data_IF_232264232754
#
_entry.id   IF_232264232754
#
_cell.length_a   1.000
_cell.length_b   1.000
_cell.length_c   1.000
_cell.angle_alpha   90.00
_cell.angle_beta   90.00
_cell.angle_gamma   90.00
#
_symmetry.space_group_name_H-M   'P 1'
#
loop_
_entity.id
_entity.type
_entity.pdbx_description
1 polymer ?
#
# COMPACT_ATOMS: atom_id res chain seq x y z
N UNK A 1 -16.40 -82.68 -47.50
CA UNK A 1 -17.83 -82.88 -46.86
C UNK A 1 -17.88 -81.23 -46.03
N UNK A 2 -19.37 -80.92 -46.00
CA UNK A 2 -19.39 -79.55 -45.44
C UNK A 2 -19.00 -78.63 -45.16
N UNK A 3 -19.15 -76.97 -45.62
CA UNK A 3 -19.85 -76.23 -45.54
C UNK A 3 -19.86 -76.07 -43.80
N UNK A 4 -19.78 -74.43 -43.23
CA UNK A 4 -20.73 -73.20 -43.98
C UNK A 4 -19.73 -72.45 -44.04
N UNK A 5 -20.64 -71.05 -44.84
CA UNK A 5 -20.07 -69.76 -44.47
C UNK A 5 -21.58 -69.19 -43.72
N UNK A 6 -21.19 -68.35 -42.96
CA UNK A 6 -22.30 -67.15 -42.58
C UNK A 6 -21.66 -66.07 -42.74
N UNK A 7 -22.33 -65.07 -43.49
CA UNK A 7 -22.41 -63.87 -43.61
C UNK A 7 -23.70 -63.39 -42.80
N UNK A 8 -23.45 -62.16 -42.44
CA UNK A 8 -24.37 -60.88 -41.61
C UNK A 8 -23.59 -59.72 -41.44
N UNK A 9 -23.88 -58.94 -42.29
CA UNK A 9 -25.23 -58.05 -42.85
C UNK A 9 -23.94 -56.53 -41.87
N UNK A 10 -24.17 -55.94 -43.54
CA UNK A 10 -24.17 -54.32 -43.25
C UNK A 10 -24.85 -53.60 -42.14
N UNK A 11 -24.99 -52.78 -41.24
CA UNK A 11 -25.31 -51.77 -40.79
C UNK A 11 -24.06 -50.46 -40.51
N UNK A 12 -24.18 -49.43 -41.63
CA UNK A 12 -23.59 -48.49 -40.84
C UNK A 12 -24.14 -47.38 -40.42
N UNK A 13 -23.54 -47.19 -39.00
CA UNK A 13 -24.38 -45.95 -38.09
C UNK A 13 -22.49 -45.06 -37.71
N UNK A 14 -23.21 -43.60 -38.12
CA UNK A 14 -22.03 -42.90 -38.07
C UNK A 14 -22.64 -42.84 -36.75
N UNK A 15 -22.46 -42.62 -35.57
CA UNK A 15 -22.54 -42.35 -34.38
C UNK A 15 -22.00 -40.88 -34.57
N UNK A 16 -22.55 -40.22 -34.70
CA UNK A 16 -22.29 -38.24 -34.72
C UNK A 16 -22.98 -38.28 -33.20
N UNK A 17 -22.16 -39.17 -31.85
CA UNK A 17 -22.53 -38.29 -30.88
C UNK A 17 -22.34 -36.93 -30.83
N UNK A 18 -23.38 -36.32 -30.98
CA UNK A 18 -23.47 -34.69 -31.09
C UNK A 18 -23.48 -34.30 -29.77
N UNK A 19 -21.88 -33.65 -29.19
CA UNK A 19 -21.52 -33.26 -27.91
C UNK A 19 -22.83 -31.84 -28.12
N UNK A 20 -23.76 -31.49 -26.88
CA UNK A 20 -24.43 -30.31 -27.25
C UNK A 20 -22.90 -29.96 -26.88
N UNK A 21 -22.37 -29.34 -28.03
CA UNK A 21 -21.53 -27.93 -27.72
C UNK A 21 -22.27 -26.59 -27.28
N UNK A 22 -22.73 -26.40 -25.94
CA UNK A 22 -23.26 -25.69 -25.32
C UNK A 22 -22.04 -25.06 -24.71
N UNK A 23 -21.16 -24.85 -25.08
CA UNK A 23 -19.97 -23.64 -24.91
C UNK A 23 -21.14 -22.77 -24.43
N UNK A 24 -21.65 -23.13 -23.21
CA UNK A 24 -22.15 -21.53 -22.34
C UNK A 24 -21.12 -20.89 -22.14
N UNK A 25 -21.02 -20.04 -23.04
CA UNK A 25 -20.16 -18.52 -22.71
C UNK A 25 -19.94 -18.75 -20.64
N UNK A 26 -18.97 -19.33 -20.32
CA UNK A 26 -18.92 -18.68 -18.41
C UNK A 26 -19.09 -17.91 -18.61
N UNK A 27 -19.41 -16.86 -18.33
CA UNK A 27 -19.26 -15.46 -17.80
C UNK A 27 -17.99 -15.00 -16.91
N UNK A 28 -17.21 -15.97 -16.63
CA UNK A 28 -15.75 -16.76 -16.40
C UNK A 28 -15.13 -15.74 -16.91
N UNK A 29 -14.01 -15.13 -16.15
CA UNK A 29 -13.10 -14.20 -16.72
C UNK A 29 -11.39 -15.17 -16.74
N UNK A 30 -11.02 -15.47 -17.70
CA UNK A 30 -9.58 -16.12 -18.46
C UNK A 30 -8.73 -15.49 -17.53
N UNK A 31 -8.08 -16.21 -16.67
CA UNK A 31 -6.40 -15.52 -16.07
C UNK A 31 -5.50 -15.79 -17.16
N UNK A 32 -5.26 -14.89 -17.71
CA UNK A 32 -4.25 -15.15 -19.17
C UNK A 32 -3.37 -13.13 -19.12
N UNK A 33 -2.68 -13.36 -19.55
CA UNK A 33 -1.44 -12.14 -19.96
C UNK A 33 -2.33 -11.25 -20.55
N UNK A 34 -3.90 -11.27 -21.48
CA UNK A 34 -4.51 -10.20 -21.84
C UNK A 34 -5.42 -9.26 -20.74
N UNK A 35 -5.68 -10.20 -19.55
CA UNK A 35 -6.40 -9.59 -18.47
C UNK A 35 -5.77 -10.00 -17.23
N UNK A 36 -4.92 -10.14 -17.34
CA UNK A 36 -3.67 -9.81 -16.28
C UNK A 36 -2.27 -9.42 -17.25
N UNK A 37 -1.56 -8.51 -17.61
CA UNK A 37 -0.79 -8.80 -18.32
C UNK A 37 0.79 -9.35 -17.33
N UNK A 38 0.89 -9.03 -16.25
CA UNK A 38 1.71 -8.65 -15.14
C UNK A 38 1.68 -10.33 -15.09
N UNK A 39 3.12 -10.74 -15.09
CA UNK A 39 3.41 -12.49 -14.69
C UNK A 39 2.89 -11.99 -12.65
N UNK A 40 4.11 -11.76 -12.18
CA UNK A 40 3.51 -11.62 -10.23
C UNK A 40 2.23 -11.21 -10.01
N UNK A 41 1.17 -10.29 -10.91
CA UNK A 41 -0.22 -10.31 -10.56
C UNK A 41 -1.30 -11.67 -11.09
N UNK A 42 -0.52 -12.28 -12.52
CA UNK A 42 -1.18 -13.49 -12.43
C UNK A 42 -0.98 -14.72 -11.40
N UNK A 43 0.18 -15.33 -10.99
CA UNK A 43 0.10 -15.63 -10.43
C UNK A 43 -0.68 -15.59 -8.71
N UNK A 44 -0.39 -14.55 -8.56
CA UNK A 44 -0.92 -13.95 -7.33
C UNK A 44 -3.00 -14.36 -7.34
N UNK A 45 -3.21 -14.12 -8.43
CA UNK A 45 -4.57 -14.38 -8.76
C UNK A 45 -5.19 -15.81 -8.81
N UNK A 46 -3.97 -16.53 -9.59
CA UNK A 46 -3.76 -18.23 -9.85
C UNK A 46 -4.32 -18.67 -8.58
N UNK A 47 -3.32 -18.20 -7.43
CA UNK A 47 -2.95 -19.31 -6.35
C UNK A 47 -4.05 -18.68 -5.09
N UNK A 48 -4.39 -17.42 -5.21
CA UNK A 48 -5.08 -17.20 -4.04
C UNK A 48 -6.79 -17.10 -4.20
N UNK A 49 -6.77 -16.05 -5.52
CA UNK A 49 -8.32 -16.13 -5.64
C UNK A 49 -8.85 -17.16 -6.77
N UNK A 50 -8.38 -17.80 -7.38
CA UNK A 50 -8.80 -18.72 -8.16
C UNK A 50 -9.10 -20.04 -6.85
N UNK A 51 -10.30 -20.76 -6.73
CA UNK A 51 -10.02 -21.52 -5.54
C UNK A 51 -10.53 -22.59 -5.93
N UNK A 52 -11.25 -23.23 -7.51
CA UNK A 52 -10.83 -24.08 -8.04
C UNK A 52 -10.00 -24.43 -9.15
N UNK A 53 -9.04 -23.46 -9.18
CA UNK A 53 -8.03 -23.86 -10.09
C UNK A 53 -7.96 -24.06 -11.42
N UNK A 54 -9.71 -23.67 -11.67
CA UNK A 54 -9.88 -24.28 -13.66
C UNK A 54 -9.70 -22.76 -14.41
N UNK A 55 -8.26 -21.95 -13.89
CA UNK A 55 -7.57 -21.11 -14.67
C UNK A 55 -9.28 -20.00 -15.07
N UNK A 56 -9.93 -19.69 -14.35
CA UNK A 56 -10.83 -18.88 -15.09
C UNK A 56 -11.13 -17.95 -13.27
N UNK A 57 -11.93 -16.88 -13.44
CA UNK A 57 -12.77 -16.09 -12.11
C UNK A 57 -14.02 -16.07 -12.19
N UNK A 58 -14.36 -16.82 -11.43
CA UNK A 58 -16.37 -16.47 -11.43
C UNK A 58 -16.52 -15.45 -10.75
N UNK A 59 -17.50 -14.76 -11.22
CA UNK A 59 -18.40 -13.99 -10.12
C UNK A 59 -18.16 -14.27 -8.58
N UNK A 60 -18.32 -15.02 -8.21
CA UNK A 60 -18.58 -15.84 -6.72
C UNK A 60 -17.08 -15.29 -6.60
N UNK A 61 -15.90 -15.22 -6.74
CA UNK A 61 -14.43 -15.60 -6.62
C UNK A 61 -14.19 -14.05 -6.00
N UNK A 62 -14.60 -13.44 -8.08
CA UNK A 62 -14.35 -12.01 -7.99
C UNK A 62 -14.99 -10.95 -6.36
N UNK A 63 -16.30 -11.28 -6.70
CA UNK A 63 -16.84 -10.47 -5.29
C UNK A 63 -16.42 -10.91 -4.42
N UNK A 64 -15.66 -11.90 -3.80
CA UNK A 64 -15.35 -12.43 -2.48
C UNK A 64 -13.74 -11.80 -2.20
N UNK A 65 -13.62 -11.00 -2.87
CA UNK A 65 -12.25 -10.55 -2.19
C UNK A 65 -12.14 -9.37 -1.82
N UNK A 66 -11.42 -9.29 -0.41
CA UNK A 66 -11.45 -8.09 0.26
C UNK A 66 -10.09 -8.03 0.74
N UNK A 67 -8.96 -8.44 0.05
CA UNK A 67 -8.00 -8.32 0.47
C UNK A 67 -6.91 -8.60 -0.70
N UNK A 68 -5.96 -7.51 -1.35
CA UNK A 68 -4.75 -7.64 -2.30
C UNK A 68 -3.80 -7.47 -1.48
N UNK A 69 -2.98 -8.77 -1.50
CA UNK A 69 -1.63 -8.46 -1.03
C UNK A 69 -0.26 -9.45 -2.22
N UNK A 70 0.20 -8.08 -2.82
CA UNK A 70 1.32 -8.32 -3.44
C UNK A 70 2.58 -8.25 -2.95
N UNK A 71 3.41 -9.15 -2.30
CA UNK A 71 4.44 -8.71 -1.33
C UNK A 71 5.80 -9.19 -2.19
N UNK A 72 6.80 -8.79 -2.62
CA UNK A 72 8.17 -9.20 -3.06
C UNK A 72 9.49 -9.02 -2.04
N UNK A 73 8.78 -8.48 -0.93
CA UNK A 73 10.13 -7.85 -0.18
C UNK A 73 10.97 -9.01 0.51
N UNK A 74 10.61 -10.18 0.24
CA UNK A 74 11.45 -11.33 0.60
C UNK A 74 12.90 -12.25 -0.35
N UNK A 75 12.72 -11.72 -1.05
CA UNK A 75 13.43 -12.29 -2.24
C UNK A 75 14.96 -12.10 -2.29
N UNK A 76 15.61 -11.37 -1.24
CA UNK A 76 17.26 -11.00 -0.64
C UNK A 76 17.87 -11.16 0.03
N UNK A 77 16.88 -11.29 1.14
CA UNK A 77 17.79 -11.93 2.59
C UNK A 77 18.36 -13.69 2.28
N UNK A 78 17.21 -14.36 1.39
CA UNK A 78 18.00 -15.33 1.72
C UNK A 78 18.57 -16.13 0.25
N UNK A 79 19.16 -15.24 -0.93
CA UNK A 79 19.63 -15.80 -2.14
C UNK A 79 21.11 -14.94 -1.91
N UNK A 80 21.48 -13.81 -1.13
CA UNK A 80 23.11 -12.68 -1.19
C UNK A 80 23.22 -12.80 -2.36
N UNK A 81 22.51 -12.71 -3.44
CA UNK A 81 22.78 -11.89 -4.81
C UNK A 81 22.35 -10.77 -4.61
N UNK A 82 22.59 -9.74 -5.18
CA UNK A 82 22.18 -8.29 -5.84
C UNK A 82 21.73 -9.01 -7.29
N UNK A 83 20.04 -8.83 -7.26
CA UNK A 83 19.55 -9.12 -8.67
C UNK A 83 19.92 -7.87 -9.36
N UNK A 84 19.76 -8.72 -10.68
CA UNK A 84 20.25 -7.72 -11.96
C UNK A 84 19.15 -6.66 -12.48
N UNK A 85 19.35 -5.85 -13.05
CA UNK A 85 18.95 -4.35 -13.15
C UNK A 85 17.23 -4.27 -13.34
N UNK A 86 16.76 -5.23 -14.27
CA UNK A 86 15.14 -5.07 -14.36
C UNK A 86 14.34 -5.73 -12.54
N UNK A 87 14.56 -4.81 -11.79
CA UNK A 87 13.79 -5.14 -10.44
C UNK A 87 12.44 -4.87 -10.58
N UNK A 88 11.62 -5.60 -10.12
CA UNK A 88 10.11 -6.30 -10.08
C UNK A 88 9.25 -4.93 -10.31
N UNK A 89 8.43 -4.98 -11.57
CA UNK A 89 7.12 -3.87 -12.03
C UNK A 89 6.21 -4.85 -11.39
N UNK A 90 5.13 -4.48 -10.45
CA UNK A 90 3.75 -4.41 -10.87
C UNK A 90 3.05 -3.85 -11.53
N UNK A 91 2.34 -4.74 -12.77
CA UNK A 91 1.55 -3.84 -13.63
C UNK A 91 0.00 -4.13 -12.78
N UNK A 92 -0.86 -3.15 -12.63
CA UNK A 92 -1.80 -3.33 -11.80
C UNK A 92 -3.27 -3.59 -12.58
N UNK A 93 -2.38 -3.47 -13.94
CA UNK A 93 -3.78 -3.79 -14.80
C UNK A 93 -4.68 -4.99 -14.84
N UNK A 94 -5.88 -5.21 -14.45
CA UNK A 94 -7.14 -6.08 -14.22
C UNK A 94 -7.43 -5.94 -12.94
N UNK A 95 -6.41 -5.45 -11.74
CA UNK A 95 -7.04 -5.44 -10.74
C UNK A 95 -8.66 -4.82 -10.76
N UNK A 96 -8.89 -4.01 -11.11
CA UNK A 96 -10.09 -3.06 -11.34
C UNK A 96 -11.34 -4.00 -11.47
N UNK A 97 -11.12 -5.22 -11.40
CA UNK A 97 -12.33 -6.05 -11.59
C UNK A 97 -12.46 -6.26 -9.84
N UNK A 98 -11.82 -6.22 -8.86
CA UNK A 98 -12.11 -6.24 -7.76
C UNK A 98 -12.42 -5.66 -6.96
N UNK A 99 -13.84 -5.23 -7.33
CA UNK A 99 -14.36 -3.71 -6.60
C UNK A 99 -14.73 -4.07 -5.17
N UNK A 100 -14.82 -5.50 -5.01
CA UNK A 100 -15.13 -5.31 -2.97
C UNK A 100 -14.14 -5.17 -2.29
N UNK A 101 -12.92 -4.56 -2.66
CA UNK A 101 -11.55 -4.70 -2.02
C UNK A 101 -11.36 -3.62 -0.48
N UNK A 102 -11.38 -3.76 0.19
CA UNK A 102 -11.33 -3.51 1.09
C UNK A 102 -9.61 -3.29 1.83
N UNK A 103 -8.70 -4.03 1.69
CA UNK A 103 -7.59 -4.01 1.75
C UNK A 103 -6.38 -4.04 0.81
N UNK A 104 -5.28 -3.12 0.31
CA UNK A 104 -4.61 -3.38 -0.79
C UNK A 104 -2.99 -3.26 -0.09
N UNK A 105 -1.98 -4.12 -0.86
CA UNK A 105 -0.31 -4.01 -0.29
C UNK A 105 -0.35 -4.10 -1.30
N UNK A 106 0.77 -3.31 -2.13
CA UNK A 106 1.54 -3.31 -3.06
C UNK A 106 3.28 -3.25 -2.64
N UNK A 107 3.85 -4.54 -2.51
CA UNK A 107 5.32 -4.03 -2.18
C UNK A 107 6.46 -5.12 -3.05
N UNK A 108 7.05 -3.78 -3.57
CA UNK A 108 8.39 -4.08 -4.35
C UNK A 108 9.69 -4.40 -3.06
N UNK A 109 10.75 -4.94 -3.77
CA UNK A 109 12.04 -4.86 -3.01
C UNK A 109 12.27 -3.74 -2.81
N UNK A 110 13.04 -3.26 -1.36
CA UNK A 110 14.11 -1.70 -0.98
C UNK A 110 14.84 -2.36 0.06
N UNK A 111 16.26 -2.25 -0.08
CA UNK A 111 17.40 -2.37 0.06
C UNK A 111 17.79 -1.31 1.63
N UNK A 112 17.43 -0.29 0.70
CA UNK A 112 17.73 0.96 1.65
C UNK A 112 16.73 2.04 1.89
N UNK A 113 16.95 3.13 2.18
CA UNK A 113 16.02 4.42 2.75
C UNK A 113 15.15 4.36 1.87
N UNK A 114 15.18 4.61 0.51
CA UNK A 114 14.64 5.15 -0.39
C UNK A 114 14.53 3.91 -1.91
N UNK A 115 13.54 3.35 -2.17
CA UNK A 115 13.87 2.51 -2.96
C UNK A 115 14.50 3.33 -4.64
N UNK A 116 15.37 3.17 -5.71
CA UNK A 116 15.83 3.55 -6.46
C UNK A 116 14.80 2.34 -7.65
N UNK A 117 14.48 1.49 -7.04
CA UNK A 117 14.48 -0.09 -8.25
C UNK A 117 12.81 0.06 -7.73
N UNK A 118 12.47 -1.38 -8.03
CA UNK A 118 10.80 -1.31 -8.38
C UNK A 118 9.59 -0.59 -8.58
N UNK A 119 8.66 -1.08 -9.34
CA UNK A 119 8.05 0.23 -9.87
C UNK A 119 6.53 -0.36 -9.90
N UNK A 120 5.82 0.16 -9.91
CA UNK A 120 4.39 0.27 -9.76
C UNK A 120 3.21 0.56 -11.48
N UNK A 121 2.98 0.05 -12.37
CA UNK A 121 2.34 0.74 -13.61
C UNK A 121 1.03 0.08 -13.18
N UNK A 122 0.10 1.43 -14.12
CA UNK A 122 -1.19 1.28 -14.02
C UNK A 122 -1.84 1.32 -12.51
N UNK A 123 -1.18 2.62 -11.99
CA UNK A 123 -1.53 2.62 -10.52
C UNK A 123 -2.92 3.11 -10.51
N UNK A 124 -2.96 3.75 -10.95
CA UNK A 124 -4.79 4.76 -11.37
C UNK A 124 -5.49 3.58 -11.26
N UNK A 125 -5.65 2.41 -11.81
CA UNK A 125 -6.32 1.19 -11.22
C UNK A 125 -7.21 1.21 -9.99
N UNK A 126 -6.29 1.70 -8.86
CA UNK A 126 -6.47 1.54 -7.44
C UNK A 126 -8.12 2.46 -7.14
N UNK A 127 -7.57 3.52 -8.07
CA UNK A 127 -9.05 4.56 -7.94
C UNK A 127 -10.59 3.97 -8.18
N UNK A 128 -10.35 2.52 -8.76
CA UNK A 128 -11.70 2.37 -9.32
C UNK A 128 -12.63 1.22 -8.32
N UNK A 129 -11.12 1.15 -7.06
CA UNK A 129 -11.61 0.33 -5.74
C UNK A 129 -11.98 1.27 -4.74
N UNK A 130 -13.08 2.00 -4.99
CA UNK A 130 -13.71 3.09 -3.90
C UNK A 130 -13.61 2.71 -2.23
N UNK A 131 -14.09 1.31 -2.42
CA UNK A 131 -14.25 0.32 -0.90
C UNK A 131 -12.92 0.43 0.49
N UNK A 132 -11.34 0.60 -0.85
CA UNK A 132 -10.15 0.62 -0.44
C UNK A 132 -10.79 1.33 1.12
N UNK A 133 -10.02 1.04 2.25
CA UNK A 133 -10.50 1.46 3.56
C UNK A 133 -8.46 1.54 4.06
N UNK A 134 -7.43 0.38 3.29
CA UNK A 134 -6.28 0.27 4.23
C UNK A 134 -5.33 0.17 2.23
N UNK A 135 -4.56 1.11 2.63
CA UNK A 135 -3.66 1.32 0.95
C UNK A 135 -2.49 1.14 1.80
N UNK A 136 -1.54 0.26 1.44
CA UNK A 136 -0.02 0.70 1.78
C UNK A 136 0.68 -0.08 0.44
N UNK A 137 1.94 0.94 0.01
CA UNK A 137 2.90 0.53 -1.37
C UNK A 137 4.06 0.99 -0.66
N UNK A 138 5.23 0.26 -0.98
CA UNK A 138 6.29 -0.27 -0.80
C UNK A 138 7.47 -0.19 -1.33
N UNK A 139 8.52 0.28 -1.50
CA UNK A 139 10.01 -0.52 -2.10
C UNK A 139 9.91 -0.10 -3.72
N UNK A 140 8.83 0.98 -4.02
CA UNK A 140 8.55 1.62 -5.39
C UNK A 140 8.92 3.17 -5.82
N UNK A 141 9.54 3.31 -7.02
CA UNK A 141 9.95 4.35 -7.63
C UNK A 141 8.96 5.12 -8.02
N UNK A 142 7.79 5.67 -7.69
CA UNK A 142 6.88 5.88 -8.08
C UNK A 142 6.83 7.28 -7.52
N UNK A 143 6.36 8.68 -7.72
CA UNK A 143 6.48 9.80 -7.81
C UNK A 143 5.11 10.22 -7.45
N UNK A 144 4.19 10.08 -7.63
CA UNK A 144 2.99 10.62 -7.90
C UNK A 144 1.63 9.61 -7.91
N UNK A 145 0.72 9.89 -7.18
CA UNK A 145 -0.20 9.41 -6.67
C UNK A 145 -1.58 10.27 -6.44
N UNK A 146 -2.53 9.57 -7.37
CA UNK A 146 -3.88 9.86 -6.95
C UNK A 146 -4.97 9.18 -6.39
N UNK A 147 -5.39 9.56 -4.86
CA UNK A 147 -5.84 8.66 -4.14
C UNK A 147 -7.78 9.95 -3.75
N UNK A 148 -7.47 10.77 -4.38
CA UNK A 148 -8.70 11.37 -4.54
C UNK A 148 -9.94 11.11 -4.40
N UNK A 149 -10.00 9.96 -5.18
CA UNK A 149 -11.44 9.17 -5.48
C UNK A 149 -11.54 7.45 -4.18
N UNK A 150 -10.54 7.74 -3.34
CA UNK A 150 -10.49 6.40 -1.95
C UNK A 150 -11.34 7.65 -0.91
N UNK A 151 -12.20 8.01 -1.00
CA UNK A 151 -12.93 8.89 0.15
C UNK A 151 -13.54 7.81 1.22
N UNK A 152 -13.13 6.45 1.21
CA UNK A 152 -13.21 5.38 2.45
C UNK A 152 -11.44 4.99 2.88
N UNK A 153 -10.97 5.71 2.53
CA UNK A 153 -9.50 5.31 3.18
C UNK A 153 -9.25 6.10 4.51
N UNK A 154 -8.75 4.97 5.42
CA UNK A 154 -8.58 5.05 6.92
C UNK A 154 -7.13 5.17 7.51
N UNK A 155 -6.51 4.43 6.19
CA UNK A 155 -4.83 4.37 6.74
C UNK A 155 -4.31 4.08 5.31
N UNK A 156 -3.62 5.13 5.27
CA UNK A 156 -2.41 5.12 4.18
C UNK A 156 -0.58 5.12 4.71
N UNK A 157 -0.34 3.89 4.11
CA UNK A 157 1.01 3.98 3.71
C UNK A 157 1.86 3.98 2.68
N UNK A 158 2.69 4.63 2.50
CA UNK A 158 3.69 5.17 1.10
C UNK A 158 5.15 4.92 2.01
N UNK A 159 5.77 3.91 1.90
CA UNK A 159 7.04 4.16 2.62
C UNK A 159 7.92 3.90 1.51
N UNK A 160 9.74 4.63 1.56
CA UNK A 160 10.13 4.12 0.63
C UNK A 160 10.63 4.22 -1.13
N UNK A 161 9.76 5.79 -1.43
CA UNK A 161 9.45 5.75 -2.56
C UNK A 161 10.02 7.46 -3.19
N UNK A 162 9.95 7.30 -4.15
CA UNK A 162 9.97 8.97 -4.62
C UNK A 162 9.18 9.84 -4.84
N UNK A 163 7.99 10.07 -3.42
CA UNK A 163 7.31 10.52 -3.16
C UNK A 163 7.48 12.18 -3.25
N UNK A 164 7.32 12.87 -4.06
CA UNK A 164 7.21 14.42 -4.25
C UNK A 164 6.29 15.34 -3.59
N UNK A 165 5.04 14.87 -3.34
CA UNK A 165 4.11 15.82 -2.93
C UNK A 165 2.68 14.34 -3.08
N UNK A 166 1.99 15.19 -2.37
CA UNK A 166 0.81 13.87 -1.54
C UNK A 166 -0.49 14.78 -1.87
N UNK A 167 -1.64 15.00 -2.50
CA UNK A 167 -3.07 15.20 -1.98
C UNK A 167 -4.13 14.50 -1.09
N UNK A 168 -4.55 14.73 -0.01
CA UNK A 168 -5.25 14.07 0.60
C UNK A 168 -6.30 15.09 1.25
N UNK A 169 -6.55 15.97 0.39
CA UNK A 169 -7.81 16.61 0.37
C UNK A 169 -9.27 16.04 0.72
N UNK A 170 -9.50 14.86 0.10
CA UNK A 170 -10.64 14.03 0.05
C UNK A 170 -10.60 12.57 0.72
N UNK A 171 -9.94 12.73 1.45
CA UNK A 171 -10.01 11.34 2.36
C UNK A 171 -9.61 12.02 3.57
N UNK A 172 -10.91 12.54 3.92
CA UNK A 172 -11.46 13.09 5.21
C UNK A 172 -11.56 11.87 6.12
N UNK A 173 -11.55 10.89 5.98
CA UNK A 173 -11.95 9.22 6.88
C UNK A 173 -10.58 8.72 7.26
N UNK A 174 -9.37 9.85 7.20
CA UNK A 174 -8.44 9.05 7.19
C UNK A 174 -7.92 9.19 8.32
N UNK A 175 -7.22 7.83 9.80
CA UNK A 175 -6.86 8.24 10.87
C UNK A 175 -5.44 7.67 11.08
N UNK A 176 -4.96 6.95 10.38
CA UNK A 176 -3.26 6.53 9.91
C UNK A 176 -2.93 6.82 8.97
N UNK A 177 -1.52 8.22 9.18
CA UNK A 177 -0.89 8.36 7.72
C UNK A 177 0.85 8.08 8.37
N UNK A 178 1.65 7.26 7.23
CA UNK A 178 2.64 7.03 7.11
C UNK A 178 3.49 6.73 5.90
N UNK A 179 4.29 8.30 5.89
CA UNK A 179 4.77 8.37 4.79
C UNK A 179 6.36 8.29 4.90
N UNK A 180 6.76 7.48 5.79
CA UNK A 180 8.71 7.16 6.34
C UNK A 180 9.47 6.66 4.72
N UNK A 181 10.15 7.75 4.91
CA UNK A 181 11.62 7.36 3.70
C UNK A 181 11.45 7.82 2.31
N UNK A 182 10.94 8.98 2.51
CA UNK A 182 10.50 9.82 0.77
C UNK A 182 11.33 10.84 1.64
N UNK A 183 12.41 11.30 0.92
CA UNK A 183 13.17 12.39 1.30
C UNK A 183 12.79 13.27 0.26
N UNK A 184 12.21 13.14 -1.01
CA UNK A 184 11.82 14.22 -1.63
C UNK A 184 10.42 14.98 -1.40
N UNK A 185 9.88 14.62 -0.32
CA UNK A 185 8.45 15.11 0.17
C UNK A 185 8.88 16.66 1.32
N UNK A 186 8.74 17.72 0.65
CA UNK A 186 9.32 18.71 1.42
C UNK A 186 8.04 19.20 1.69
N UNK A 187 6.88 19.35 1.72
CA UNK A 187 5.79 19.80 2.55
C UNK A 187 4.51 18.52 3.03
N UNK A 188 3.67 18.87 3.44
CA UNK A 188 2.61 18.21 3.80
C UNK A 188 1.07 18.57 4.21
N UNK A 189 -0.04 18.94 3.61
CA UNK A 189 -1.37 19.34 3.96
C UNK A 189 -1.99 18.47 4.28
N UNK A 190 -2.58 18.48 5.71
CA UNK A 190 -3.59 17.89 6.30
C UNK A 190 -5.07 18.77 7.06
N UNK A 191 -4.85 19.39 6.48
CA UNK A 191 -5.79 20.91 6.73
C UNK A 191 -7.46 19.67 6.80
N UNK A 192 -7.92 19.25 5.94
CA UNK A 192 -9.01 18.60 5.85
C UNK A 192 -8.96 17.13 6.23
N UNK A 193 -8.21 16.56 6.72
CA UNK A 193 -7.91 15.17 7.25
C UNK A 193 -7.95 15.15 9.12
N UNK A 194 -9.21 15.79 9.50
CA UNK A 194 -9.86 16.05 10.92
C UNK A 194 -10.03 14.97 11.76
N UNK A 195 -10.13 13.52 11.13
CA UNK A 195 -9.94 12.32 11.93
C UNK A 195 -8.35 11.76 12.22
N UNK A 196 -7.40 12.64 11.41
CA UNK A 196 -6.09 11.54 11.33
C UNK A 196 -5.60 11.70 13.06
N UNK A 197 -5.50 10.78 13.73
CA UNK A 197 -4.97 10.49 14.98
C UNK A 197 -3.37 10.29 14.80
N UNK A 198 -2.88 9.37 13.76
CA UNK A 198 -1.66 9.11 13.89
C UNK A 198 -0.59 9.42 12.25
N UNK A 199 0.46 9.88 12.92
CA UNK A 199 1.43 10.43 11.43
C UNK A 199 2.65 9.73 11.96
N UNK A 200 3.16 9.14 11.01
CA UNK A 200 4.88 8.76 10.43
C UNK A 200 5.37 9.23 9.85
N UNK A 201 6.43 10.31 9.91
CA UNK A 201 6.82 11.10 8.69
C UNK A 201 8.80 10.55 9.09
N UNK A 202 9.00 9.44 9.71
CA UNK A 202 10.27 9.20 9.79
C UNK A 202 11.17 9.37 8.65
N UNK A 203 11.94 9.75 8.88
CA UNK A 203 13.37 9.95 7.48
C UNK A 203 12.56 10.63 6.36
N UNK A 204 12.07 11.28 6.41
CA UNK A 204 11.11 11.73 4.89
C UNK A 204 11.79 13.06 4.75
N UNK A 205 11.69 13.82 4.10
CA UNK A 205 12.29 15.55 3.61
C UNK A 205 11.08 16.45 4.12
N UNK A 206 10.53 16.41 4.82
CA UNK A 206 9.50 17.29 5.27
C UNK A 206 9.79 18.34 6.24
N UNK A 207 9.62 19.42 5.55
CA UNK A 207 10.25 20.64 6.43
C UNK A 207 8.85 21.72 6.60
N UNK A 208 7.92 20.92 6.53
CA UNK A 208 6.59 21.91 6.85
C UNK A 208 5.38 21.16 6.86
N UNK A 209 4.53 20.89 7.91
CA UNK A 209 3.27 20.04 7.94
C UNK A 209 2.35 21.44 8.49
N UNK A 210 0.99 21.39 7.85
CA UNK A 210 0.12 21.87 7.86
C UNK A 210 -0.99 21.68 8.16
N UNK A 211 -1.59 21.70 9.52
CA UNK A 211 -2.82 20.88 10.10
C UNK A 211 -3.71 21.40 10.71
N UNK A 212 -5.16 21.33 10.44
CA UNK A 212 -6.49 21.98 11.20
C UNK A 212 -6.22 22.40 12.44
N UNK A 213 -7.14 23.10 12.68
CA UNK A 213 -7.16 23.87 13.88
C UNK A 213 -7.96 22.41 14.37
N UNK A 214 -7.78 22.50 16.04
CA UNK A 214 -8.14 21.42 17.11
C UNK A 214 -7.76 19.64 16.35
N UNK A 215 -7.03 19.94 15.58
CA UNK A 215 -6.43 18.55 15.34
C UNK A 215 -6.87 17.28 16.19
N UNK A 216 -7.16 15.58 16.04
CA UNK A 216 -7.01 14.88 16.62
C UNK A 216 -6.06 13.89 16.95
N UNK A 217 -4.52 14.65 16.09
CA UNK A 217 -3.20 14.18 16.67
C UNK A 217 -3.04 13.37 17.81
N UNK A 218 -2.89 12.29 17.61
CA UNK A 218 -2.28 11.46 19.41
C UNK A 218 -0.66 11.05 18.99
N UNK A 219 -0.70 10.32 18.21
CA UNK A 219 1.13 10.15 17.76
C UNK A 219 1.58 10.74 16.60
N UNK A 220 2.63 11.53 16.73
CA UNK A 220 3.74 12.05 16.00
C UNK A 220 4.85 11.50 15.72
N UNK A 221 5.09 11.04 14.50
CA UNK A 221 6.78 10.34 14.54
C UNK A 221 7.18 11.43 13.41
N UNK A 222 8.27 12.53 14.07
CA UNK A 222 8.72 13.24 13.32
C UNK A 222 10.03 13.05 13.03
N UNK A 223 10.83 11.39 13.50
CA UNK A 223 12.06 11.98 13.66
C UNK A 223 12.92 11.90 12.01
N UNK A 224 13.82 12.38 12.12
CA UNK A 224 14.66 12.43 10.77
C UNK A 224 14.35 13.18 9.75
N UNK A 225 13.67 14.43 10.11
CA UNK A 225 12.86 15.18 9.37
C UNK A 225 13.64 16.67 9.46
N UNK A 226 13.51 17.35 8.24
CA UNK A 226 13.64 18.60 8.19
C UNK A 226 13.47 19.66 8.80
N UNK A 227 12.46 19.53 9.45
CA UNK A 227 11.19 20.31 10.37
C UNK A 227 12.48 20.99 11.72
N UNK A 228 12.29 22.62 10.90
CA UNK A 228 12.90 23.41 11.84
C UNK A 228 12.29 24.40 12.86
N UNK A 229 10.81 24.56 13.03
CA UNK A 229 10.26 25.22 13.76
C UNK A 229 9.05 24.76 14.13
N UNK A 230 8.48 23.50 15.41
CA UNK A 230 7.70 22.85 16.08
C UNK A 230 6.50 23.44 16.14
N UNK A 231 6.72 24.89 16.93
CA UNK A 231 5.40 26.14 17.20
C UNK A 231 4.66 25.82 16.15
N UNK A 232 4.98 25.98 14.73
CA UNK A 232 4.53 26.00 13.19
C UNK A 232 3.93 24.52 12.74
N UNK A 233 4.29 23.37 13.65
CA UNK A 233 2.84 22.14 13.62
C UNK A 233 1.55 22.27 13.41
N UNK A 234 1.33 23.06 14.82
CA UNK A 234 0.50 23.56 15.27
C UNK A 234 -0.43 22.29 15.96
N UNK A 235 0.09 20.91 16.73
CA UNK A 235 -0.54 20.38 17.34
C UNK A 235 -1.60 20.28 18.30
N UNK A 236 -2.20 19.89 18.52
CA UNK A 236 -3.37 20.09 19.76
C UNK A 236 -2.71 19.56 21.28
N UNK A 237 -2.83 20.64 22.18
CA UNK A 237 -2.47 19.87 23.29
C UNK A 237 -3.36 19.19 23.97
N UNK A 238 -4.43 18.48 23.67
CA UNK A 238 -5.30 18.12 24.03
C UNK A 238 -5.39 16.87 24.24
N UNK A 239 -4.72 16.51 23.00
CA UNK A 239 -4.98 15.19 22.14
C UNK A 239 -3.68 14.29 21.96
N UNK A 240 -2.37 15.36 22.43
CA UNK A 240 -1.00 14.65 21.83
C UNK A 240 -0.52 13.97 23.32
N UNK A 241 -0.37 12.42 22.62
CA UNK A 241 0.14 11.63 23.60
C UNK A 241 1.40 11.67 23.50
N UNK A 242 2.38 10.91 21.79
CA UNK A 242 3.22 10.96 21.92
C UNK A 242 3.93 11.42 20.65
N UNK A 243 5.30 12.46 20.78
CA UNK A 243 5.71 13.51 20.27
C UNK A 243 7.18 12.77 20.19
N UNK A 244 7.64 12.43 18.93
CA UNK A 244 9.45 12.11 18.87
C UNK A 244 9.76 12.85 17.67
N UNK A 245 11.11 13.39 18.12
CA UNK A 245 11.41 14.89 17.06
C UNK A 245 12.81 14.93 17.46
N UNK A 246 13.77 13.18 17.35
CA UNK A 246 15.18 12.99 17.03
C UNK A 246 15.51 13.10 15.19
N UNK A 247 16.66 13.80 15.69
CA UNK A 247 17.49 13.89 14.45
C UNK A 247 16.70 14.75 13.43
N UNK A 248 16.16 15.99 13.94
CA UNK A 248 15.23 17.43 13.37
C UNK A 248 15.90 18.45 13.36
N UNK A 249 15.52 19.52 12.50
CA UNK A 249 16.63 20.70 12.57
C UNK A 249 15.54 21.27 13.88
N UNK A 250 15.24 21.07 14.90
CA UNK A 250 14.62 21.75 15.89
C UNK A 250 15.65 22.04 17.07
N UNK A 251 15.82 22.98 17.33
CA UNK A 251 16.23 23.77 18.37
C UNK A 251 15.71 23.89 19.49
N UNK A 252 14.58 24.25 19.93
CA UNK A 252 13.90 24.31 21.22
C UNK A 252 12.43 24.07 20.60
N UNK A 253 11.64 23.31 21.72
CA UNK A 253 10.47 23.20 21.94
C UNK A 253 9.70 23.25 23.03
N UNK A 254 8.99 24.49 23.53
CA UNK A 254 7.79 24.55 24.66
C UNK A 254 6.75 23.51 24.29
N UNK A 255 6.85 22.25 25.55
CA UNK A 255 5.65 21.76 25.99
C UNK A 255 5.12 22.19 27.18
N UNK A 256 5.08 22.90 27.52
CA UNK A 256 4.01 23.41 28.94
C UNK A 256 2.92 23.33 28.63
N UNK A 257 1.97 23.47 27.14
CA UNK A 257 0.80 23.48 27.53
C UNK A 257 0.34 22.26 26.95
N UNK A 258 1.20 21.15 26.82
CA UNK A 258 0.78 19.64 26.62
C UNK A 258 0.76 19.16 27.31
N UNK A 259 -0.14 19.21 28.58
CA UNK A 259 -0.08 18.41 29.55
C UNK A 259 -0.71 16.70 29.55
N UNK A 260 -1.00 16.21 28.11
CA UNK A 260 -1.47 14.81 28.10
C UNK A 260 -0.32 14.13 27.65
N UNK A 261 0.70 14.82 27.07
CA UNK A 261 1.79 14.11 26.48
C UNK A 261 3.02 13.19 27.58
N UNK A 262 2.66 12.40 27.00
CA UNK A 262 3.12 10.50 27.89
C UNK A 262 4.26 10.42 27.58
N UNK A 263 4.86 10.19 26.31
CA UNK A 263 5.99 10.21 25.75
C UNK A 263 6.95 11.33 24.90
N UNK A 264 8.29 11.26 25.17
CA UNK A 264 8.76 11.69 24.41
C UNK A 264 10.27 11.73 24.00
N UNK A 265 10.38 11.48 22.82
CA UNK A 265 11.55 10.88 22.08
C UNK A 265 12.26 12.15 21.47
N UNK A 266 12.99 12.83 22.08
CA UNK A 266 14.31 14.00 21.42
C UNK A 266 15.76 14.02 21.45
N UNK A 267 16.36 14.37 20.15
CA UNK A 267 17.77 14.65 20.36
C UNK A 267 18.22 15.51 22.15
N UNK A 268 19.24 14.62 22.07
CA UNK A 268 19.97 16.07 23.25
C UNK A 268 20.15 17.06 23.24
N UNK A 269 20.41 17.82 22.39
CA UNK A 269 20.52 19.31 22.13
C UNK A 269 19.51 20.01 22.36
N UNK A 270 18.38 19.75 21.64
CA UNK A 270 16.74 20.24 21.62
C UNK A 270 16.46 20.78 23.10
N UNK A 271 16.80 22.30 23.32
CA UNK A 271 16.29 22.75 24.66
C UNK A 271 14.82 22.68 24.53
N UNK A 272 14.13 21.30 25.22
CA UNK A 272 12.85 20.99 25.98
C UNK A 272 12.41 22.24 27.19
N UNK A 273 11.50 22.80 27.11
CA UNK A 273 10.47 23.59 28.20
C UNK A 273 8.98 22.87 28.54
N UNK A 274 9.08 22.67 29.69
CA UNK A 274 7.91 22.88 30.25
C UNK A 274 7.42 21.04 30.38
N UNK A 275 7.92 20.41 29.73
CA UNK A 275 8.02 18.64 29.79
C UNK A 275 8.60 17.75 31.11
N UNK A 276 7.97 17.35 31.80
CA UNK A 276 7.84 16.62 33.18
C UNK A 276 7.77 14.69 33.21
N UNK A 277 7.80 14.66 31.71
CA UNK A 277 7.17 13.17 31.80
C UNK A 277 8.41 12.33 31.07
N UNK A 278 8.16 11.07 31.13
CA UNK A 278 9.60 10.06 30.56
C UNK A 278 10.12 10.50 29.23
N UNK A 279 11.19 10.95 28.85
CA UNK A 279 12.28 11.14 27.67
C UNK A 279 12.79 9.72 27.46
N UNK A 280 12.65 9.41 26.31
CA UNK A 280 13.74 9.13 25.71
C UNK A 280 14.92 10.07 25.09
N UNK A 281 16.02 10.15 25.48
CA UNK A 281 17.02 11.12 24.68
C UNK A 281 17.68 10.49 24.11
N UNK A 282 17.85 10.87 22.78
CA UNK A 282 19.21 10.23 21.63
C UNK A 282 20.05 11.12 21.62
N UNK A 283 21.23 10.59 21.49
CA UNK A 283 22.74 11.45 21.75
C UNK A 283 23.39 10.90 20.04
N UNK A 284 23.54 11.71 19.20
CA UNK A 284 23.80 11.98 17.56
C UNK A 284 25.57 11.73 17.66
N UNK A 285 26.13 11.33 18.95
CA UNK A 285 27.48 11.24 18.83
C UNK A 285 27.57 9.65 19.09
N UNK A 286 27.36 8.78 18.14
CA UNK A 286 27.55 7.30 17.56
C UNK A 286 27.44 7.30 15.81
#
# INVERSE_FOLDING_TARGET
MKRTIAIAALCAGIMLTTFPCQAKESGNLKINAKNFPDTIVREYVSEKIDKNNDGYLSKKEISAVKTIIIDKNNLYWENKEKPKEDYEIIDCKGLEIFTNVEKVKLTTYCDTYVSEYGNIKNIEVLTKLTKIKNLEISGVNNSNYDFTKLNNLERLCIKSTKLKKLNLSKNVKLKNLKLAYNPLLKKINLTKNKNLEKINLYGSGVKKITLGKNNKIKNANLNCTFISNYEKCNFNPKTLKTLKICNTQIKKVNLKKYKNLKKLSVTKEVKVIGYKGKKTIYDETL
#
